data_IF_716925688683
#
_entry.id   IF_716925688683
#
_cell.length_a   1.000
_cell.length_b   1.000
_cell.length_c   1.000
_cell.angle_alpha   90.00
_cell.angle_beta   90.00
_cell.angle_gamma   90.00
#
_symmetry.space_group_name_H-M   'P 1'
#
loop_
_entity.id
_entity.type
_entity.pdbx_description
1 polymer ?
#
# COMPACT_ATOMS: atom_id res chain seq x y z
N UNK A 1 29.16 -8.58 2.83
CA UNK A 1 30.04 -8.39 1.53
C UNK A 1 29.49 -6.94 1.30
N UNK A 2 30.17 -6.14 0.55
CA UNK A 2 29.86 -4.70 -0.09
C UNK A 2 29.02 -5.02 -1.51
N UNK A 3 27.80 -4.91 -1.82
CA UNK A 3 27.58 -5.29 -3.16
C UNK A 3 27.55 -3.99 -4.09
N UNK A 4 28.55 -4.33 -4.87
CA UNK A 4 28.67 -3.30 -5.88
C UNK A 4 27.41 -2.26 -6.56
N UNK A 5 26.60 -3.62 -7.18
CA UNK A 5 25.27 -2.54 -7.87
C UNK A 5 24.26 -3.45 -6.91
N UNK A 6 23.87 -2.52 -5.48
CA UNK A 6 22.56 -3.66 -5.05
C UNK A 6 21.46 -2.81 -6.38
N UNK A 7 20.77 -4.31 -5.81
CA UNK A 7 18.86 -4.24 -6.45
C UNK A 7 18.13 -4.26 -5.40
N UNK A 8 17.24 -3.43 -6.11
CA UNK A 8 15.73 -3.08 -5.46
C UNK A 8 14.28 -3.15 -6.67
N UNK A 9 13.09 -3.36 -5.82
CA UNK A 9 12.15 -3.05 -6.66
C UNK A 9 11.87 -0.99 -6.38
N UNK A 10 10.84 -0.72 -6.78
CA UNK A 10 10.72 0.01 -7.24
C UNK A 10 9.23 0.76 -6.45
N UNK A 11 9.27 -0.47 -5.54
CA UNK A 11 7.72 -0.57 -4.59
C UNK A 11 6.42 -2.01 -4.65
N UNK A 12 5.42 -1.18 -5.31
CA UNK A 12 4.14 -2.07 -5.37
C UNK A 12 5.07 -3.23 -6.54
N UNK A 13 4.22 -4.51 -6.06
CA UNK A 13 4.16 -6.08 -6.33
C UNK A 13 2.48 -6.45 -6.71
N UNK A 14 2.60 -6.97 -7.16
CA UNK A 14 1.25 -7.45 -7.72
C UNK A 14 0.40 -8.02 -6.51
N UNK A 15 -0.84 -7.56 -6.02
CA UNK A 15 -1.57 -8.34 -4.93
C UNK A 15 -2.22 -9.46 -5.23
N UNK A 16 -2.01 -10.63 -4.54
CA UNK A 16 -2.86 -12.03 -4.87
C UNK A 16 -3.98 -11.51 -4.94
N UNK A 17 -4.93 -12.46 -5.72
CA UNK A 17 -6.66 -12.17 -6.17
C UNK A 17 -7.38 -12.64 -5.20
N UNK A 18 -7.28 -13.09 -3.84
CA UNK A 18 -7.36 -13.59 -2.86
C UNK A 18 -7.95 -11.98 -2.38
N UNK A 19 -7.02 -11.30 -2.23
CA UNK A 19 -6.71 -10.07 -1.48
C UNK A 19 -7.48 -8.91 -1.66
N UNK A 20 -7.23 -8.78 -3.33
CA UNK A 20 -7.93 -7.85 -4.50
C UNK A 20 -8.31 -8.13 -5.80
N UNK A 21 -9.38 -7.65 -6.32
CA UNK A 21 -9.18 -7.91 -7.69
C UNK A 21 -8.26 -7.44 -8.93
N UNK A 22 -7.48 -8.31 -9.40
CA UNK A 22 -6.49 -7.82 -10.34
C UNK A 22 -6.33 -7.15 -11.58
N UNK A 23 -6.23 -6.34 -12.47
CA UNK A 23 -6.22 -5.49 -13.40
C UNK A 23 -7.51 -4.76 -13.14
N UNK A 24 -7.58 -4.14 -12.00
CA UNK A 24 -8.31 -2.88 -11.46
C UNK A 24 -8.07 -1.98 -10.78
N UNK A 25 -8.15 -0.25 -11.45
CA UNK A 25 -7.89 0.60 -10.43
C UNK A 25 -8.98 0.56 -9.34
N UNK A 26 -8.46 0.95 -8.19
CA UNK A 26 -8.95 0.95 -7.06
C UNK A 26 -9.74 -0.43 -6.53
N UNK A 27 -9.13 -1.60 -6.96
CA UNK A 27 -10.01 -2.49 -6.27
C UNK A 27 -10.19 -2.85 -4.87
N UNK A 28 -11.52 -2.92 -4.28
CA UNK A 28 -11.87 -3.65 -3.16
C UNK A 28 -11.24 -4.06 -2.77
N UNK A 29 -10.75 -4.62 -1.45
CA UNK A 29 -10.08 -5.35 -0.56
C UNK A 29 -11.22 -6.82 -0.61
N UNK A 30 -11.50 -7.64 -0.65
CA UNK A 30 -12.25 -8.45 -0.61
C UNK A 30 -12.56 -9.20 0.85
N UNK A 31 -11.47 -9.00 1.57
CA UNK A 31 -11.65 -9.41 3.41
C UNK A 31 -11.82 -8.02 4.05
N UNK A 32 -12.03 -8.53 5.09
CA UNK A 32 -12.93 -7.26 6.38
C UNK A 32 -12.24 -7.64 7.56
N UNK A 33 -12.27 -6.74 8.33
CA UNK A 33 -12.05 -6.88 10.00
C UNK A 33 -10.69 -7.69 10.27
N UNK A 34 -10.53 -8.45 10.91
CA UNK A 34 -9.04 -9.26 11.51
C UNK A 34 -8.42 -9.96 10.07
N UNK A 35 -9.58 -10.66 9.42
CA UNK A 35 -9.16 -11.40 8.21
C UNK A 35 -8.53 -10.13 7.48
N UNK A 36 -9.11 -9.27 7.13
CA UNK A 36 -8.08 -8.36 5.91
C UNK A 36 -7.09 -7.78 6.41
N UNK A 37 -6.71 -8.05 7.72
CA UNK A 37 -5.54 -7.43 8.24
C UNK A 37 -4.60 -8.63 8.55
N UNK A 38 -5.23 -9.75 8.26
CA UNK A 38 -4.02 -11.03 8.48
C UNK A 38 -3.64 -11.22 7.15
N UNK A 39 -4.80 -11.26 5.92
CA UNK A 39 -4.28 -11.13 4.70
C UNK A 39 -3.65 -10.10 3.86
N UNK A 40 -3.76 -8.77 4.61
CA UNK A 40 -2.34 -7.89 4.16
C UNK A 40 -1.07 -8.25 5.13
N UNK A 41 -0.98 -8.86 5.87
CA UNK A 41 0.34 -9.47 6.23
C UNK A 41 0.76 -10.67 5.22
N UNK A 42 -0.09 -11.55 5.20
CA UNK A 42 0.26 -12.74 4.23
C UNK A 42 0.82 -12.37 2.92
N UNK A 43 0.33 -11.59 2.24
CA UNK A 43 0.46 -11.00 1.13
C UNK A 43 2.07 -10.06 1.25
N UNK A 44 2.31 -9.15 1.91
CA UNK A 44 3.53 -8.68 2.25
C UNK A 44 4.54 -9.96 2.52
N UNK A 45 4.35 -10.72 3.47
CA UNK A 45 5.32 -12.20 3.61
C UNK A 45 5.40 -12.49 1.92
N UNK A 46 4.64 -12.66 1.55
CA UNK A 46 4.31 -13.53 -0.03
C UNK A 46 5.33 -12.43 -0.93
N UNK A 47 4.92 -11.70 -0.94
CA UNK A 47 5.96 -10.82 -1.77
C UNK A 47 7.36 -10.41 -1.34
N UNK A 48 7.57 -10.40 0.14
CA UNK A 48 9.22 -10.08 0.66
C UNK A 48 9.67 -11.87 0.37
N UNK A 49 9.05 -12.62 0.57
CA UNK A 49 9.86 -14.09 -0.31
C UNK A 49 10.03 -14.03 -1.54
N UNK A 50 9.36 -13.68 -2.64
CA UNK A 50 9.51 -13.74 -4.03
C UNK A 50 10.83 -12.76 -4.01
N UNK A 51 10.61 -11.72 -3.46
CA UNK A 51 11.99 -10.75 -3.47
C UNK A 51 13.30 -11.45 -2.82
N UNK A 52 13.39 -12.46 -2.11
CA UNK A 52 14.35 -12.97 -1.56
C UNK A 52 14.62 -14.23 -2.45
N UNK A 53 13.94 -14.64 -2.89
CA UNK A 53 14.25 -15.80 -3.74
C UNK A 53 14.49 -15.51 -4.92
N UNK A 54 14.66 -14.10 -5.56
CA UNK A 54 14.86 -13.87 -6.52
C UNK A 54 16.27 -13.01 -6.65
N UNK A 55 16.89 -13.45 -5.63
CA UNK A 55 17.61 -12.36 -4.43
C UNK A 55 18.35 -10.86 -5.10
N UNK A 56 17.17 -10.05 -4.72
CA UNK A 56 17.06 -9.07 -4.70
C UNK A 56 17.48 -8.23 -3.09
N UNK A 57 18.68 -7.44 -2.79
CA UNK A 57 19.21 -7.13 -2.02
C UNK A 57 18.60 -5.73 -0.82
N UNK A 58 17.99 -5.10 -1.59
CA UNK A 58 17.00 -4.01 -0.84
C UNK A 58 15.54 -4.13 -1.22
N UNK A 59 14.96 -4.98 -0.10
CA UNK A 59 13.23 -5.14 0.02
C UNK A 59 12.28 -4.44 0.28
N UNK A 60 11.10 -4.69 -0.26
CA UNK A 60 10.19 -3.80 0.09
C UNK A 60 8.62 -4.55 0.66
N UNK A 61 7.95 -4.39 1.31
CA UNK A 61 6.48 -4.33 1.59
C UNK A 61 5.46 -4.82 -0.01
N UNK A 62 6.36 -4.56 -0.76
CA UNK A 62 5.52 -4.90 -2.11
C UNK A 62 4.34 -4.21 -1.98
N UNK A 63 4.10 -3.11 -1.18
CA UNK A 63 2.86 -2.06 -1.03
C UNK A 63 1.73 -2.82 -0.83
N UNK A 64 1.55 -4.04 -0.53
CA UNK A 64 0.55 -5.27 -0.11
C UNK A 64 -0.51 -4.33 0.61
N UNK A 65 -0.17 -3.86 1.44
CA UNK A 65 -1.44 -3.64 2.22
C UNK A 65 -2.13 -2.07 2.28
N UNK A 66 -1.37 -1.36 0.62
CA UNK A 66 -1.96 -0.65 0.10
C UNK A 66 -3.12 -0.19 -0.77
N UNK A 67 -4.03 0.12 -0.87
CA UNK A 67 -5.20 -0.22 -1.96
C UNK A 67 -4.80 0.98 -2.68
N UNK A 68 -4.58 2.06 -2.66
CA UNK A 68 -4.04 3.53 -3.72
C UNK A 68 -2.98 3.88 -2.97
N UNK A 69 -2.13 4.80 -3.72
CA UNK A 69 -1.01 5.32 -3.35
C UNK A 69 -1.00 6.63 -2.65
N UNK A 70 -2.71 7.35 -3.49
CA UNK A 70 -2.64 8.78 -2.74
C UNK A 70 -3.92 8.34 -1.56
N UNK A 71 -4.99 7.48 -1.82
CA UNK A 71 -5.79 7.88 -0.65
C UNK A 71 -6.02 6.57 0.60
N UNK A 72 -4.98 5.63 0.64
CA UNK A 72 -4.82 5.28 1.74
C UNK A 72 -3.91 5.96 2.67
N UNK A 73 -3.20 7.04 1.95
CA UNK A 73 -2.54 7.79 3.29
C UNK A 73 -3.68 8.85 3.60
N UNK A 74 -4.28 9.38 2.78
CA UNK A 74 -5.42 11.05 3.09
C UNK A 74 -6.50 10.28 3.96
N UNK A 75 -6.82 9.30 4.00
CA UNK A 75 -7.57 8.62 4.87
C UNK A 75 -7.46 8.55 6.23
N UNK A 76 -6.25 8.48 6.73
CA UNK A 76 -5.65 8.58 7.76
C UNK A 76 -5.40 9.82 8.25
N UNK A 77 -5.27 11.37 7.77
CA UNK A 77 -5.49 12.85 7.88
C UNK A 77 -6.80 13.44 8.15
N UNK A 78 -6.55 14.20 9.29
CA UNK A 78 -7.63 15.27 9.96
C UNK A 78 -7.52 16.22 8.85
N UNK A 79 -8.81 16.73 8.71
CA UNK A 79 -9.01 17.77 7.79
C UNK A 79 -9.56 17.23 6.81
N UNK A 80 -9.36 15.99 6.09
CA UNK A 80 -10.34 15.32 5.06
C UNK A 80 -11.33 14.85 5.41
N UNK A 81 -12.78 14.59 4.53
CA UNK A 81 -13.74 14.52 4.59
C UNK A 81 -13.98 13.19 3.42
N UNK A 82 -14.13 12.05 3.82
CA UNK A 82 -14.31 10.86 2.74
C UNK A 82 -15.80 10.63 2.34
N UNK A 83 -16.90 11.51 3.02
CA UNK A 83 -18.03 11.31 3.05
C UNK A 83 -18.17 12.07 1.64
N UNK A 84 -17.51 13.53 1.99
CA UNK A 84 -17.74 14.71 0.70
C UNK A 84 -16.91 14.17 0.02
N UNK A 85 -17.50 13.84 -1.30
CA UNK A 85 -17.05 13.66 -2.67
C UNK A 85 -17.10 14.10 -3.36
N UNK A 86 -16.32 14.44 -4.68
CA UNK A 86 -16.52 15.10 -5.90
C UNK A 86 -15.52 14.34 -6.95
N UNK A 87 -16.61 14.41 -8.13
CA UNK A 87 -16.21 13.35 -9.33
C UNK A 87 -14.99 14.45 -9.95
N UNK A 88 -13.99 13.88 -10.11
CA UNK A 88 -12.92 14.54 -11.25
C UNK A 88 -12.22 13.94 -12.10
N UNK A 89 -12.65 14.06 -13.43
CA UNK A 89 -12.01 13.53 -14.52
C UNK A 89 -9.81 13.66 -14.54
N UNK A 90 -9.83 12.08 -14.66
CA UNK A 90 -8.41 12.23 -14.45
C UNK A 90 -7.74 12.19 -16.07
N UNK A 91 -6.81 13.18 -16.21
CA UNK A 91 -5.86 13.06 -17.40
C UNK A 91 -7.15 12.92 -19.19
N UNK A 92 -8.19 13.29 -18.63
CA UNK A 92 -9.17 13.13 -19.90
C UNK A 92 -9.38 11.20 -20.23
N UNK A 93 -8.69 10.65 -19.16
CA UNK A 93 -8.82 8.95 -19.10
C UNK A 93 -10.10 8.44 -18.51
N UNK A 94 -10.20 8.53 -17.47
CA UNK A 94 -11.30 8.26 -16.25
C UNK A 94 -12.17 8.98 -15.52
N UNK A 95 -13.06 8.82 -14.81
CA UNK A 95 -13.78 9.60 -14.15
C UNK A 95 -13.35 8.61 -12.42
N UNK A 96 -12.92 9.76 -11.27
CA UNK A 96 -12.13 9.74 -10.00
C UNK A 96 -13.28 10.41 -8.74
N UNK A 97 -14.21 9.19 -8.12
CA UNK A 97 -14.64 10.19 -7.07
C UNK A 97 -13.85 10.25 -5.43
N UNK A 98 -13.37 11.85 -5.56
CA UNK A 98 -12.08 12.00 -4.55
C UNK A 98 -12.58 12.18 -3.48
N UNK A 99 -12.43 12.70 -2.22
CA UNK A 99 -12.19 13.27 -1.11
C UNK A 99 -11.93 14.61 -1.27
N UNK A 100 -12.61 15.15 -0.41
CA UNK A 100 -12.68 16.79 0.01
C UNK A 100 -11.96 17.43 0.82
N UNK A 101 -11.00 18.02 1.10
CA UNK A 101 -10.42 18.72 2.17
C UNK A 101 -11.26 19.69 2.81
N UNK A 102 -11.45 19.82 3.81
CA UNK A 102 -12.65 20.44 4.47
C UNK A 102 -12.13 21.67 5.92
N UNK A 103 -10.60 21.60 5.82
CA UNK A 103 -10.46 22.25 6.78
C UNK A 103 -8.64 22.56 7.01
N UNK A 104 -8.04 22.70 7.78
CA UNK A 104 -6.33 22.41 8.14
C UNK A 104 -5.84 20.87 7.77
N UNK A 105 -5.08 20.47 7.42
CA UNK A 105 -4.86 19.14 7.49
C UNK A 105 -3.66 18.71 8.31
N UNK A 106 -4.19 17.98 9.32
CA UNK A 106 -2.46 17.38 10.36
C UNK A 106 -3.15 15.88 10.29
N UNK A 107 -1.75 15.66 10.09
CA UNK A 107 -1.33 14.26 11.09
C UNK A 107 -1.02 13.39 12.55
N UNK A 108 -2.47 13.27 12.73
CA UNK A 108 -2.45 12.92 14.54
C UNK A 108 -1.82 11.85 14.67
N UNK A 109 -1.44 10.79 13.86
CA UNK A 109 -0.66 9.57 14.02
C UNK A 109 0.13 8.77 12.95
N UNK A 110 1.02 8.05 13.05
CA UNK A 110 1.54 7.11 11.96
C UNK A 110 0.59 7.06 10.95
N UNK A 111 1.00 6.50 9.52
CA UNK A 111 0.01 5.91 8.98
C UNK A 111 0.76 4.45 8.52
N UNK A 112 1.80 4.55 7.97
CA UNK A 112 2.52 3.04 7.33
C UNK A 112 3.52 2.17 8.12
N UNK A 113 4.00 2.58 9.74
CA UNK A 113 4.67 2.67 10.64
C UNK A 113 4.46 1.53 11.15
N UNK A 114 3.68 0.78 11.07
CA UNK A 114 3.14 -0.34 11.52
C UNK A 114 3.29 -1.48 10.57
N UNK A 115 2.98 -1.12 9.22
CA UNK A 115 3.42 -2.60 8.05
C UNK A 115 5.01 -2.20 8.15
N UNK A 116 5.49 -1.48 8.26
CA UNK A 116 7.04 -0.98 7.78
C UNK A 116 7.53 -2.12 9.21
N UNK A 117 6.98 -1.83 10.38
CA UNK A 117 7.47 -2.79 11.69
C UNK A 117 7.54 -3.98 11.22
N UNK A 118 6.27 -4.60 10.91
CA UNK A 118 5.94 -5.37 10.47
C UNK A 118 7.14 -5.86 9.47
N UNK A 119 7.17 -5.87 8.41
CA UNK A 119 8.10 -6.16 7.40
C UNK A 119 9.64 -6.45 7.94
N UNK A 120 9.90 -5.01 8.82
CA UNK A 120 11.49 -5.45 9.65
C UNK A 120 11.35 -6.42 10.35
N UNK A 121 10.68 -7.38 11.08
CA UNK A 121 10.53 -8.34 11.81
C UNK A 121 10.65 -9.52 10.94
N UNK A 122 10.26 -9.62 9.22
CA UNK A 122 10.32 -10.34 8.83
C UNK A 122 11.92 -10.91 7.75
N UNK A 123 12.93 -9.48 7.86
CA UNK A 123 14.47 -9.13 7.23
C UNK A 123 14.95 -8.92 8.03
N UNK A 124 15.99 -9.42 7.71
CA UNK A 124 17.03 -8.60 7.84
C UNK A 124 18.30 -7.50 6.77
N UNK A 125 17.65 -7.61 5.65
CA UNK A 125 17.94 -7.08 4.87
C UNK A 125 17.50 -5.18 4.32
N UNK A 126 18.19 -4.53 4.07
CA UNK A 126 17.46 -3.11 3.76
C UNK A 126 16.50 -3.08 3.51
#
# INVERSE_FOLDING_TARGET
MNTLLPTSTAGSLPKPSWLAQPEKLWSPWRLQGADLSEGKQDALRLSLLDQQRAGIDIVSDGEQTRQHFVTTFIEHLDGVDFKKRETVRIRNRYEASVPTVVGAVSRSRPVFVEDAQFLRQQTTQP
#
